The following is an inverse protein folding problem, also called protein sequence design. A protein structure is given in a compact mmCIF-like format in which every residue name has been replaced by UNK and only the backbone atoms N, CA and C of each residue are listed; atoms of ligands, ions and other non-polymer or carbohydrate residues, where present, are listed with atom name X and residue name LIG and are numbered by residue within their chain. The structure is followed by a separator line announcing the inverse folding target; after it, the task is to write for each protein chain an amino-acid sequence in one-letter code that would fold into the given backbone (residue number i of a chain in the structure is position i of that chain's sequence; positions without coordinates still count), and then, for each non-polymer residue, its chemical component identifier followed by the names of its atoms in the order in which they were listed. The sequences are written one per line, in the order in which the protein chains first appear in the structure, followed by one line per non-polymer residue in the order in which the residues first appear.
data_IF_527472877442
#
_entry.id   IF_527472877442
#
_cell.length_a   1.000
_cell.length_b   1.000
_cell.length_c   1.000
_cell.angle_alpha   90.00
_cell.angle_beta   90.00
_cell.angle_gamma   90.00
#
_symmetry.space_group_name_H-M   'P 1'
#
loop_
_entity.id
_entity.type
_entity.pdbx_description
1 polymer ?
#
# COMPACT_ATOMS: atom_id res chain seq x y z
N UNK A 1 66.49 -35.93 30.31
CA UNK A 1 65.34 -34.71 30.10
C UNK A 1 64.61 -35.31 28.94
N UNK A 2 63.63 -35.54 28.72
CA UNK A 2 63.31 -36.03 27.26
C UNK A 2 62.54 -35.98 26.17
N UNK A 3 63.43 -35.11 24.99
CA UNK A 3 63.23 -34.24 24.16
C UNK A 3 62.48 -34.52 23.10
N UNK A 4 62.01 -36.06 23.14
CA UNK A 4 61.18 -36.36 22.19
C UNK A 4 59.95 -35.93 22.75
N UNK A 5 59.52 -35.79 23.25
CA UNK A 5 57.99 -35.83 24.12
C UNK A 5 57.56 -33.90 23.89
N UNK A 6 58.40 -33.34 23.65
CA UNK A 6 58.03 -31.81 23.14
C UNK A 6 58.15 -31.72 21.79
N UNK A 7 58.69 -31.94 20.77
CA UNK A 7 58.11 -31.90 19.70
C UNK A 7 56.82 -32.82 18.85
N UNK A 8 56.73 -33.72 19.64
CA UNK A 8 54.94 -34.51 19.72
C UNK A 8 54.02 -33.57 19.80
N UNK A 9 54.16 -32.86 21.07
CA UNK A 9 53.18 -31.84 21.73
C UNK A 9 53.34 -30.67 20.19
N UNK A 10 54.70 -29.90 20.04
CA UNK A 10 55.04 -29.07 19.08
C UNK A 10 54.00 -29.12 17.82
N UNK A 11 53.81 -30.24 17.31
CA UNK A 11 53.57 -30.47 15.68
C UNK A 11 52.03 -31.22 16.08
N UNK A 12 51.69 -31.26 17.22
CA UNK A 12 49.80 -31.29 17.52
C UNK A 12 49.84 -29.77 17.51
N UNK A 13 50.24 -28.95 18.28
CA UNK A 13 49.52 -27.98 18.64
C UNK A 13 49.82 -26.66 17.19
N UNK A 14 50.67 -27.08 15.95
CA UNK A 14 50.86 -26.59 14.75
C UNK A 14 49.77 -27.16 13.98
N UNK A 15 49.02 -28.48 13.74
CA UNK A 15 48.18 -29.19 13.01
C UNK A 15 47.24 -28.49 13.77
N UNK A 16 46.84 -28.11 14.66
CA UNK A 16 45.37 -27.33 15.56
C UNK A 16 45.55 -26.09 14.96
N UNK A 17 46.58 -24.95 14.78
CA UNK A 17 46.88 -24.17 14.40
C UNK A 17 46.26 -23.79 13.25
N UNK A 18 46.55 -24.58 12.07
CA UNK A 18 46.68 -24.44 10.76
C UNK A 18 44.54 -25.15 9.94
N UNK A 19 44.47 -26.21 11.17
CA UNK A 19 43.13 -26.54 10.74
C UNK A 19 41.97 -25.32 11.43
N UNK A 20 43.26 -24.24 12.47
CA UNK A 20 41.89 -23.38 12.88
C UNK A 20 41.56 -22.31 11.74
N UNK A 21 42.97 -21.58 11.30
CA UNK A 21 42.94 -20.75 10.25
C UNK A 21 42.15 -21.58 8.69
N UNK A 22 41.71 -22.90 8.69
CA UNK A 22 41.36 -23.21 7.46
C UNK A 22 39.60 -23.10 7.55
N UNK A 23 39.58 -23.37 8.97
CA UNK A 23 37.73 -23.40 9.57
C UNK A 23 37.68 -21.73 9.79
N UNK A 24 38.41 -20.80 9.98
CA UNK A 24 37.94 -19.03 9.71
C UNK A 24 38.23 -18.89 8.03
N UNK A 25 39.19 -19.29 7.39
CA UNK A 25 38.77 -19.04 6.27
C UNK A 25 37.80 -19.74 5.20
N UNK A 26 37.29 -20.43 5.92
CA UNK A 26 35.94 -21.28 5.28
C UNK A 26 34.84 -20.57 6.36
N UNK A 27 34.48 -20.09 7.29
CA UNK A 27 33.11 -19.16 7.65
C UNK A 27 33.65 -18.04 7.02
N UNK A 28 34.90 -17.07 6.81
CA UNK A 28 34.98 -16.20 5.62
C UNK A 28 33.91 -16.25 4.34
N UNK A 29 34.89 -17.63 3.77
CA UNK A 29 34.21 -17.89 2.32
C UNK A 29 32.51 -17.87 2.08
N UNK A 30 32.20 -18.51 3.35
CA UNK A 30 30.45 -18.86 3.51
C UNK A 30 29.38 -17.52 3.87
N UNK A 31 30.39 -16.28 4.30
CA UNK A 31 29.92 -15.30 4.67
C UNK A 31 29.90 -14.16 3.40
N UNK A 32 30.96 -14.49 2.54
CA UNK A 32 31.05 -13.69 1.51
C UNK A 32 30.30 -14.25 0.87
N UNK A 33 30.03 -15.43 0.08
CA UNK A 33 28.80 -15.79 -0.83
C UNK A 33 26.92 -15.62 -0.36
N UNK A 34 27.30 -15.02 0.79
CA UNK A 34 25.72 -14.99 1.49
C UNK A 34 25.48 -13.63 1.64
N UNK A 35 26.31 -12.68 1.76
CA UNK A 35 25.91 -11.01 1.60
C UNK A 35 25.33 -11.04 0.00
N UNK A 36 24.18 -11.47 -0.23
CA UNK A 36 23.38 -10.95 -1.61
C UNK A 36 23.69 -9.29 -1.13
N UNK A 37 24.55 -8.68 -2.21
CA UNK A 37 23.89 -6.83 -2.00
C UNK A 37 22.47 -7.09 -2.72
N UNK A 38 21.80 -6.49 -1.83
CA UNK A 38 20.15 -5.69 -2.30
C UNK A 38 21.00 -5.01 -3.89
N UNK A 39 21.52 -5.54 -4.45
CA UNK A 39 21.32 -4.82 -6.05
C UNK A 39 20.00 -4.85 -5.79
N UNK A 40 19.56 -3.49 -5.94
CA UNK A 40 18.16 -3.13 -6.84
C UNK A 40 18.83 -3.44 -7.99
N UNK A 41 18.52 -4.16 -8.79
CA UNK A 41 18.51 -4.29 -9.92
C UNK A 41 17.61 -3.51 -10.43
N UNK A 42 17.81 -2.27 -11.01
CA UNK A 42 17.87 -1.42 -11.96
C UNK A 42 17.69 -2.23 -13.16
N UNK A 43 16.62 -3.05 -13.49
CA UNK A 43 16.09 -3.39 -14.86
C UNK A 43 16.77 -2.39 -15.38
N UNK A 44 17.47 -2.25 -16.24
CA UNK A 44 17.53 -1.57 -17.37
C UNK A 44 15.77 -1.76 -17.95
N UNK A 45 14.70 -1.09 -18.16
CA UNK A 45 13.70 -1.28 -18.61
C UNK A 45 14.64 0.27 -20.26
N UNK A 46 15.02 -0.59 -21.06
CA UNK A 46 14.99 0.32 -21.86
C UNK A 46 13.65 1.38 -22.04
N UNK A 47 13.66 2.97 -22.34
CA UNK A 47 12.23 3.36 -22.36
C UNK A 47 11.97 3.15 -23.97
N UNK A 48 11.58 1.88 -23.96
CA UNK A 48 10.28 1.62 -25.15
C UNK A 48 9.42 2.34 -24.77
N UNK A 49 8.94 3.31 -25.10
CA UNK A 49 7.25 3.84 -25.47
C UNK A 49 7.01 4.21 -23.98
N UNK A 50 6.79 5.64 -24.02
CA UNK A 50 6.26 6.03 -23.40
C UNK A 50 5.23 6.95 -23.90
N UNK A 51 4.76 5.73 -24.02
CA UNK A 51 2.75 5.68 -24.64
C UNK A 51 2.05 5.47 -23.81
N UNK A 52 2.00 5.72 -22.58
CA UNK A 52 0.93 5.51 -21.30
C UNK A 52 1.12 6.87 -20.26
N UNK A 53 0.99 8.12 -21.22
CA UNK A 53 0.89 9.12 -20.58
C UNK A 53 0.35 10.34 -21.49
N UNK A 54 -1.04 9.63 -22.35
CA UNK A 54 -1.99 10.36 -23.30
C UNK A 54 -2.72 9.72 -23.10
N UNK A 55 -3.35 8.78 -22.34
CA UNK A 55 -4.85 8.05 -22.09
C UNK A 55 -5.69 8.31 -20.95
N UNK A 56 -4.96 8.89 -20.15
CA UNK A 56 -6.05 9.96 -19.24
C UNK A 56 -6.43 11.56 -19.38
N UNK A 57 -5.82 11.84 -20.53
CA UNK A 57 -5.81 13.19 -20.31
C UNK A 57 -7.18 14.29 -21.10
N UNK A 58 -7.67 13.39 -21.72
CA UNK A 58 -8.61 13.42 -22.18
C UNK A 58 -10.20 13.60 -21.67
N UNK A 59 -10.50 12.37 -21.01
CA UNK A 59 -11.56 11.99 -20.50
C UNK A 59 -11.85 12.78 -18.83
N UNK A 60 -10.65 13.48 -18.22
CA UNK A 60 -10.99 14.06 -17.12
C UNK A 60 -10.94 15.75 -17.33
N UNK A 61 -10.04 15.79 -18.64
CA UNK A 61 -10.19 17.44 -18.89
C UNK A 61 -11.26 18.52 -18.38
N UNK A 62 -12.61 18.39 -18.71
CA UNK A 62 -13.62 19.05 -18.42
C UNK A 62 -13.75 18.61 -16.25
N UNK A 63 -13.31 17.80 -15.61
CA UNK A 63 -13.58 17.63 -14.29
C UNK A 63 -12.15 18.43 -13.59
N UNK A 64 -11.46 18.47 -13.69
CA UNK A 64 -10.12 19.04 -13.83
C UNK A 64 -8.93 20.27 -14.77
N UNK A 65 -9.55 20.83 -15.02
CA UNK A 65 -8.88 22.21 -15.84
C UNK A 65 -7.55 21.91 -15.46
N UNK A 66 -6.36 22.21 -16.48
CA UNK A 66 -4.87 22.35 -16.13
C UNK A 66 -4.37 23.24 -15.18
N UNK A 67 -4.07 23.26 -14.13
CA UNK A 67 -4.00 24.48 -13.69
C UNK A 67 -4.11 24.66 -12.14
N UNK A 68 -5.40 24.16 -12.38
CA UNK A 68 -6.58 24.46 -10.88
C UNK A 68 -7.06 23.03 -10.56
N UNK A 69 -6.26 21.69 -10.26
CA UNK A 69 -6.86 20.71 -9.94
C UNK A 69 -6.57 20.65 -8.27
N UNK A 70 -6.00 21.43 -8.04
CA UNK A 70 -6.09 21.43 -6.37
C UNK A 70 -6.95 21.88 -6.23
N UNK A 71 -7.66 23.00 -6.71
CA UNK A 71 -9.04 23.91 -6.18
C UNK A 71 -10.46 22.83 -6.28
N UNK A 72 -10.25 22.57 -7.58
CA UNK A 72 -11.47 21.33 -8.28
C UNK A 72 -11.56 20.30 -6.98
N UNK A 73 -10.32 19.63 -6.85
CA UNK A 73 -10.46 18.58 -5.63
C UNK A 73 -10.87 18.98 -4.26
N UNK A 74 -10.27 20.32 -3.84
CA UNK A 74 -10.95 20.79 -2.68
C UNK A 74 -12.08 21.02 -2.93
N UNK A 75 -12.65 21.28 -3.97
CA UNK A 75 -14.28 21.97 -3.81
C UNK A 75 -14.87 20.57 -3.71
N UNK A 76 -14.50 19.60 -4.96
CA UNK A 76 -15.36 18.03 -4.90
C UNK A 76 -15.46 17.99 -3.28
N UNK A 77 -13.87 17.44 -2.30
CA UNK A 77 -14.05 17.11 -1.21
C UNK A 77 -15.12 17.86 -0.05
N UNK A 78 -15.25 19.29 -0.48
CA UNK A 78 -16.18 20.01 0.25
C UNK A 78 -17.73 19.39 -0.41
N UNK A 79 -18.14 19.52 -1.69
CA UNK A 79 -19.75 19.43 -2.46
C UNK A 79 -19.88 18.33 -2.34
N UNK A 80 -19.16 17.06 -2.27
CA UNK A 80 -19.86 15.77 -2.70
C UNK A 80 -20.17 15.13 -1.76
N UNK A 81 -19.78 15.22 -0.20
CA UNK A 81 -20.21 14.91 1.13
C UNK A 81 -21.25 15.86 1.38
N UNK A 82 -21.77 17.16 1.14
CA UNK A 82 -22.72 17.61 1.41
C UNK A 82 -24.26 17.66 0.53
N UNK A 83 -23.69 17.50 -0.90
CA UNK A 83 -24.85 16.96 -1.23
C UNK A 83 -25.20 15.57 -1.19
N UNK A 84 -24.63 14.71 -1.13
CA UNK A 84 -24.66 13.12 -0.44
C UNK A 84 -25.82 13.30 1.01
N UNK A 85 -25.11 14.15 2.15
CA UNK A 85 -25.78 14.82 3.19
C UNK A 85 -27.28 14.64 3.01
N UNK A 86 -27.07 15.85 1.48
CA UNK A 86 -28.38 16.97 1.76
C UNK A 86 -29.59 15.89 0.75
N UNK A 87 -29.47 15.22 -0.09
CA UNK A 87 -30.44 14.16 -0.64
C UNK A 87 -30.79 13.02 0.39
N UNK A 88 -29.66 12.64 1.10
CA UNK A 88 -30.33 11.65 2.42
C UNK A 88 -31.22 12.66 3.50
N UNK A 89 -30.48 13.30 3.73
CA UNK A 89 -31.87 14.55 4.87
C UNK A 89 -33.00 14.34 3.86
N UNK A 90 -32.86 14.82 2.67
CA UNK A 90 -34.08 15.20 2.68
C UNK A 90 -35.33 13.86 2.14
N UNK A 91 -34.27 12.68 1.75
CA UNK A 91 -35.31 11.45 1.48
C UNK A 91 -35.70 10.64 3.25
N UNK A 92 -34.40 11.23 4.65
CA UNK A 92 -35.30 10.67 5.57
C UNK A 92 -35.39 11.90 6.31
N UNK A 93 -36.18 12.99 5.82
CA UNK A 93 -36.61 14.02 6.62
C UNK A 93 -38.49 14.14 5.77
N UNK A 94 -38.51 13.67 4.48
CA UNK A 94 -39.46 14.54 4.05
C UNK A 94 -40.78 12.94 4.02
N UNK A 95 -39.86 11.56 4.77
CA UNK A 95 -40.37 10.69 5.49
C UNK A 95 -41.05 11.28 7.06
N UNK A 96 -40.94 12.06 7.39
CA UNK A 96 -41.52 12.10 8.86
C UNK A 96 -41.98 13.18 9.07
N UNK A 97 -41.67 14.82 8.65
CA UNK A 97 -42.38 15.73 9.12
C UNK A 97 -41.54 16.89 7.72
N UNK A 98 -42.81 17.80 7.33
CA UNK A 98 -41.80 19.01 6.61
C UNK A 98 -41.45 20.01 7.71
N UNK A 99 -41.60 19.98 8.76
CA UNK A 99 -41.75 21.34 9.56
C UNK A 99 -40.46 21.53 10.40
N UNK A 100 -40.18 19.73 11.15
CA UNK A 100 -39.09 19.16 11.73
C UNK A 100 -37.88 19.46 10.59
N UNK A 101 -37.70 19.26 9.07
CA UNK A 101 -36.33 19.64 8.27
C UNK A 101 -36.30 21.31 8.16
N UNK A 102 -37.54 22.34 8.27
CA UNK A 102 -37.62 23.32 8.57
C UNK A 102 -36.18 24.27 9.61
N UNK A 103 -36.80 23.07 10.63
CA UNK A 103 -36.15 24.04 12.15
C UNK A 103 -34.87 23.65 12.77
N UNK A 104 -34.50 22.13 12.01
CA UNK A 104 -32.76 22.21 12.48
C UNK A 104 -32.19 22.55 10.75
N UNK A 105 -33.13 23.29 9.76
CA UNK A 105 -32.13 23.88 9.06
C UNK A 105 -31.47 25.47 9.14
N UNK A 106 -32.29 26.05 10.49
CA UNK A 106 -32.01 27.36 10.97
C UNK A 106 -31.09 27.78 11.88
N UNK A 107 -30.48 26.63 12.41
CA UNK A 107 -29.68 27.00 13.50
C UNK A 107 -27.92 26.28 13.14
N UNK A 108 -27.88 25.21 12.76
CA UNK A 108 -26.69 24.97 12.20
C UNK A 108 -26.45 23.72 11.44
N UNK A 109 -27.57 23.79 10.41
CA UNK A 109 -27.45 22.57 9.81
C UNK A 109 -26.48 22.30 8.56
N UNK A 110 -25.85 23.24 8.21
CA UNK A 110 -25.15 22.78 6.96
C UNK A 110 -23.61 21.99 7.33
N UNK A 111 -23.25 22.11 8.38
CA UNK A 111 -22.28 21.75 9.13
C UNK A 111 -22.81 20.57 9.48
N UNK A 112 -24.01 19.80 9.73
CA UNK A 112 -24.63 18.62 10.39
C UNK A 112 -25.08 18.21 8.78
N UNK A 113 -25.33 18.56 8.26
CA UNK A 113 -25.38 18.41 6.80
C UNK A 113 -24.34 17.43 5.69
N UNK A 114 -23.18 18.63 5.99
CA UNK A 114 -21.81 17.78 5.88
C UNK A 114 -21.59 16.54 6.08
N UNK A 115 -21.56 16.68 7.78
CA UNK A 115 -21.00 15.50 8.25
C UNK A 115 -21.41 14.60 8.12
N UNK A 116 -23.03 14.40 8.24
CA UNK A 116 -23.46 13.16 7.99
C UNK A 116 -23.79 12.78 6.17
N UNK A 117 -23.01 13.47 5.49
CA UNK A 117 -22.75 13.62 4.16
C UNK A 117 -21.75 12.91 3.90
N UNK A 118 -20.50 12.39 4.59
CA UNK A 118 -18.99 11.79 5.14
C UNK A 118 -19.42 10.72 5.25
N UNK A 119 -20.55 10.56 6.32
CA UNK A 119 -20.94 9.01 6.86
C UNK A 119 -21.16 8.20 6.00
N UNK A 120 -22.01 8.93 4.85
CA UNK A 120 -22.65 8.14 3.98
C UNK A 120 -21.87 7.80 2.65
N UNK A 121 -20.93 8.49 2.49
CA UNK A 121 -19.87 8.42 1.50
C UNK A 121 -18.74 7.27 1.83
N UNK A 122 -18.38 7.71 2.95
CA UNK A 122 -17.41 6.73 3.85
C UNK A 122 -18.50 5.54 3.63
N UNK A 123 -19.28 4.64 4.12
CA UNK A 123 -19.77 3.80 3.87
C UNK A 123 -20.23 2.92 2.88
N UNK A 124 -20.39 3.69 1.91
CA UNK A 124 -20.34 3.39 0.45
C UNK A 124 -18.90 3.14 -0.31
N UNK A 125 -18.25 3.78 0.21
CA UNK A 125 -16.84 3.38 0.09
C UNK A 125 -16.28 2.07 0.43
N UNK A 126 -16.30 1.68 2.00
CA UNK A 126 -16.33 0.95 2.44
C UNK A 126 -16.61 -0.40 2.24
N UNK A 127 -18.00 -0.46 1.90
CA UNK A 127 -19.00 -1.75 1.11
C UNK A 127 -18.36 -1.62 -0.34
N UNK A 128 -17.69 -1.38 -0.95
CA UNK A 128 -16.89 -0.82 -2.64
C UNK A 128 -15.24 -1.43 -2.42
N UNK A 129 -14.58 -1.29 -1.03
CA UNK A 129 -13.42 -2.07 -0.74
C UNK A 129 -14.19 -3.15 0.11
N UNK A 130 -14.67 -3.48 0.66
CA UNK A 130 -15.29 -4.94 1.25
C UNK A 130 -15.75 -6.05 -0.69
N UNK A 131 -16.11 -5.17 -0.94
CA UNK A 131 -16.48 -6.14 -2.47
C UNK A 131 -15.32 -6.43 -3.00
N UNK A 132 -14.28 -5.45 -3.42
CA UNK A 132 -13.13 -5.76 -4.46
C UNK A 132 -12.36 -6.46 -3.32
N UNK A 133 -12.39 -6.56 -1.95
CA UNK A 133 -11.54 -7.87 -1.22
C UNK A 133 -11.98 -9.17 -1.41
N UNK A 134 -13.17 -9.39 -1.33
CA UNK A 134 -13.95 -10.47 -1.66
C UNK A 134 -13.92 -11.02 -3.26
N UNK A 135 -13.50 -10.42 -3.68
CA UNK A 135 -13.72 -10.45 -5.18
C UNK A 135 -12.21 -11.07 -5.13
N UNK A 136 -10.98 -10.12 -4.94
CA UNK A 136 -9.89 -10.91 -5.20
C UNK A 136 -9.61 -12.00 -4.31
N UNK A 137 -9.98 -12.39 -3.32
CA UNK A 137 -9.51 -13.55 -2.55
C UNK A 137 -10.98 -15.02 -3.40
N UNK A 138 -11.82 -14.73 -4.17
CA UNK A 138 -12.63 -15.28 -4.77
C UNK A 138 -12.22 -16.22 -5.91
N UNK A 139 -11.22 -14.74 -6.56
CA UNK A 139 -10.57 -15.12 -7.60
C UNK A 139 -9.46 -15.91 -7.65
N UNK A 140 -8.52 -15.79 -6.41
CA UNK A 140 -7.36 -16.06 -5.96
C UNK A 140 -7.59 -18.05 -6.14
N UNK A 141 -8.57 -18.54 -5.51
CA UNK A 141 -9.14 -19.65 -5.34
C UNK A 141 -9.60 -20.75 -6.50
N UNK A 142 -10.05 -20.00 -7.57
CA UNK A 142 -10.11 -20.96 -8.93
C UNK A 142 -8.73 -21.01 -9.17
N UNK A 143 -7.71 -20.32 -9.13
CA UNK A 143 -6.22 -19.98 -9.93
C UNK A 143 -5.21 -21.31 -9.69
N UNK A 144 -5.75 -21.60 -8.37
CA UNK A 144 -5.16 -23.13 -7.68
C UNK A 144 -5.95 -23.94 -8.50
N UNK A 145 -7.28 -24.18 -8.35
CA UNK A 145 -7.57 -25.79 -8.78
C UNK A 145 -7.42 -25.92 -10.29
N UNK A 146 -6.72 -24.75 -11.31
CA UNK A 146 -6.54 -25.51 -12.78
C UNK A 146 -5.15 -25.72 -12.73
N UNK A 147 -4.23 -26.11 -11.75
CA UNK A 147 -3.18 -26.63 -12.33
C UNK A 147 -2.70 -27.99 -12.13
N UNK A 148 -2.71 -28.62 -13.32
CA UNK A 148 -2.46 -30.15 -13.45
C UNK A 148 -1.81 -30.73 -12.25
#
# INVERSE_FOLDING_TARGET
MNINNTISVSKKHNSLLKNADVYLEEIQRKHKHHARPYTSSQTKVNPSKTENKKIFDNDFSFLLPEGYEKVFISLYALTLPYLAGLVFLFFYISKQDLSIFSSICDSHSALFTWCIGYEIVAVLLLIMLIKQSISIVGNSKRTQLQRP
#
